data_IF_379981614227
#
_entry.id   IF_379981614227
#
_cell.length_a   1.000
_cell.length_b   1.000
_cell.length_c   1.000
_cell.angle_alpha   90.00
_cell.angle_beta   90.00
_cell.angle_gamma   90.00
#
_symmetry.space_group_name_H-M   'P 1'
#
loop_
_entity.id
_entity.type
_entity.pdbx_description
1 polymer ?
#
# COMPACT_ATOMS: atom_id res chain seq x y z
N UNK A 1 7.47 -9.17 -8.88
CA UNK A 1 7.37 -10.64 -9.39
C UNK A 1 5.74 -11.39 -7.90
N UNK A 2 6.30 -11.10 -6.84
CA UNK A 2 5.71 -11.62 -5.75
C UNK A 2 4.14 -11.34 -5.50
N UNK A 3 3.82 -9.82 -5.56
CA UNK A 3 3.05 -9.01 -5.49
C UNK A 3 1.88 -9.56 -6.41
N UNK A 4 2.32 -10.34 -7.47
CA UNK A 4 1.36 -10.33 -8.43
C UNK A 4 0.82 -11.63 -8.24
N UNK A 5 1.61 -12.77 -8.12
CA UNK A 5 1.40 -14.33 -7.51
C UNK A 5 0.74 -14.06 -6.59
N UNK A 6 0.73 -13.30 -5.32
CA UNK A 6 0.03 -13.30 -4.10
C UNK A 6 -1.36 -12.82 -4.29
N UNK A 7 -1.29 -11.96 -5.08
CA UNK A 7 -2.81 -11.33 -5.59
C UNK A 7 -3.62 -11.98 -6.08
N UNK A 8 -2.72 -12.95 -7.41
CA UNK A 8 -3.43 -13.77 -8.37
C UNK A 8 -3.99 -14.51 -7.59
N UNK A 9 -2.74 -15.52 -6.18
CA UNK A 9 -3.36 -16.76 -5.64
C UNK A 9 -4.63 -16.67 -4.68
N UNK A 10 -4.56 -15.31 -4.28
CA UNK A 10 -5.95 -14.91 -3.06
C UNK A 10 -7.07 -14.76 -3.79
N UNK A 11 -6.99 -13.99 -5.41
CA UNK A 11 -8.03 -13.74 -6.46
C UNK A 11 -8.89 -15.41 -6.05
N UNK A 12 -7.84 -16.42 -7.22
CA UNK A 12 -8.00 -17.72 -7.39
C UNK A 12 -9.27 -18.26 -5.99
N UNK A 13 -7.95 -17.89 -4.88
CA UNK A 13 -8.90 -18.65 -3.83
C UNK A 13 -9.89 -18.21 -3.75
N UNK A 14 -10.43 -16.92 -3.42
CA UNK A 14 -12.08 -16.16 -3.48
C UNK A 14 -12.73 -16.82 -4.70
N UNK A 15 -12.35 -16.88 -5.80
CA UNK A 15 -13.26 -16.86 -6.70
C UNK A 15 -13.60 -18.84 -6.47
N UNK A 16 -12.50 -19.07 -6.11
CA UNK A 16 -12.70 -21.28 -6.41
C UNK A 16 -13.48 -21.73 -4.90
N UNK A 17 -12.99 -21.13 -4.18
CA UNK A 17 -13.40 -21.67 -2.37
C UNK A 17 -14.91 -21.19 -2.25
N UNK A 18 -15.82 -20.31 -2.82
CA UNK A 18 -16.49 -19.88 -2.54
C UNK A 18 -18.28 -19.73 -3.40
N UNK A 19 -19.48 -19.93 -3.42
CA UNK A 19 -20.20 -19.90 -4.31
C UNK A 19 -20.37 -19.24 -5.32
N UNK A 20 -20.43 -19.52 -6.64
CA UNK A 20 -20.49 -18.17 -7.96
C UNK A 20 -21.94 -17.61 -7.51
N UNK A 21 -22.88 -18.17 -7.46
CA UNK A 21 -23.83 -17.22 -6.93
C UNK A 21 -23.48 -16.07 -6.13
N UNK A 22 -22.35 -15.59 -5.41
CA UNK A 22 -21.77 -14.77 -4.33
C UNK A 22 -21.37 -13.44 -5.14
N UNK A 23 -20.26 -14.10 -6.34
CA UNK A 23 -19.83 -13.33 -7.71
C UNK A 23 -20.38 -12.64 -8.62
N UNK A 24 -20.72 -11.61 -8.21
CA UNK A 24 -21.57 -10.39 -9.65
C UNK A 24 -20.15 -9.36 -10.17
N UNK A 25 -20.48 -8.96 -11.23
CA UNK A 25 -19.15 -7.89 -11.55
C UNK A 25 -19.50 -6.54 -10.71
N UNK A 26 -21.00 -6.50 -10.17
CA UNK A 26 -20.77 -5.51 -9.55
C UNK A 26 -20.28 -5.16 -8.37
N UNK A 27 -20.21 -6.44 -7.38
CA UNK A 27 -19.85 -7.02 -6.21
C UNK A 27 -18.33 -6.99 -6.69
N UNK A 28 -17.86 -7.47 -7.75
CA UNK A 28 -16.50 -7.31 -7.74
C UNK A 28 -15.56 -6.06 -7.79
N UNK A 29 -16.66 -5.24 -8.61
CA UNK A 29 -16.10 -3.65 -9.25
C UNK A 29 -16.22 -2.44 -7.86
N UNK A 30 -17.40 -3.14 -7.31
CA UNK A 30 -17.26 -2.74 -5.79
C UNK A 30 -16.15 -2.97 -4.44
N UNK A 31 -15.68 -3.83 -4.84
CA UNK A 31 -15.01 -4.82 -3.96
C UNK A 31 -13.30 -4.18 -4.35
N UNK A 32 -13.33 -3.82 -6.20
CA UNK A 32 -11.71 -3.21 -6.40
C UNK A 32 -12.09 -1.29 -5.66
N UNK A 33 -13.30 -0.80 -5.45
CA UNK A 33 -12.72 0.24 -5.30
C UNK A 33 -12.64 0.51 -3.70
N UNK A 34 -12.87 -0.41 -2.82
CA UNK A 34 -12.85 -0.61 -1.20
C UNK A 34 -11.47 -1.15 -1.15
N UNK A 35 -10.59 -1.90 -2.18
CA UNK A 35 -9.51 -2.45 -1.78
C UNK A 35 -8.56 -1.62 -2.19
N UNK A 36 -9.11 -0.58 -3.29
CA UNK A 36 -8.23 0.82 -3.49
C UNK A 36 -7.96 2.00 -2.19
N UNK A 37 -9.30 2.00 -1.72
CA UNK A 37 -9.15 2.59 -0.37
C UNK A 37 -8.42 1.67 0.53
N UNK A 38 -8.74 1.07 1.04
CA UNK A 38 -7.72 0.02 2.27
C UNK A 38 -6.69 -0.12 1.46
N UNK A 39 -6.22 -0.76 0.23
CA UNK A 39 -4.76 -0.26 -0.13
C UNK A 39 -3.81 0.90 0.37
N UNK A 40 -4.53 2.27 -0.32
CA UNK A 40 -4.11 3.51 0.33
C UNK A 40 -3.73 4.14 2.00
N UNK A 41 -5.06 3.63 2.83
CA UNK A 41 -4.87 3.71 4.37
C UNK A 41 -3.79 2.73 4.93
N UNK A 42 -3.95 1.32 4.47
CA UNK A 42 -2.69 0.70 4.71
C UNK A 42 -1.29 0.99 4.62
N UNK A 43 -1.03 1.30 3.45
CA UNK A 43 0.13 1.98 2.72
C UNK A 43 0.26 3.08 3.86
N UNK A 44 -0.31 3.84 4.64
CA UNK A 44 -0.28 5.01 5.71
C UNK A 44 0.29 4.57 6.40
N UNK A 45 -0.96 3.20 7.08
CA UNK A 45 -0.45 2.67 8.57
C UNK A 45 0.81 2.22 8.36
N UNK A 46 1.00 1.08 7.29
CA UNK A 46 2.07 0.02 7.50
C UNK A 46 3.54 1.31 7.44
N UNK A 47 3.63 2.62 6.60
CA UNK A 47 4.74 3.37 6.59
C UNK A 47 5.14 4.69 8.01
N UNK A 48 3.79 4.72 8.58
CA UNK A 48 3.88 5.19 9.44
C UNK A 48 4.08 4.34 10.95
N UNK A 49 3.63 3.24 10.73
CA UNK A 49 3.29 2.60 12.51
C UNK A 49 4.64 1.96 11.89
N UNK A 50 4.59 0.61 10.61
CA UNK A 50 5.41 0.12 11.01
C UNK A 50 7.26 0.24 10.68
N UNK A 51 7.13 0.62 9.55
CA UNK A 51 8.52 1.27 9.14
C UNK A 51 9.16 2.15 9.84
N UNK A 52 8.18 3.38 10.13
CA UNK A 52 8.85 4.12 11.38
C UNK A 52 8.91 3.72 12.55
N UNK A 53 9.02 2.32 12.86
CA UNK A 53 8.54 2.28 14.27
C UNK A 53 9.59 1.96 15.21
N UNK A 54 11.10 2.28 14.34
CA UNK A 54 12.32 2.29 15.57
C UNK A 54 12.89 1.11 15.83
N UNK A 55 12.04 -0.06 15.21
CA UNK A 55 12.75 -1.17 15.87
C UNK A 55 11.78 -2.40 14.49
N UNK A 56 12.95 -3.48 14.47
CA UNK A 56 12.40 -4.36 13.54
C UNK A 56 12.98 -4.67 11.78
N UNK A 57 13.20 -5.30 11.54
CA UNK A 57 13.17 -5.60 10.29
C UNK A 57 12.89 -4.21 8.72
N UNK A 58 11.75 -4.45 8.83
CA UNK A 58 10.89 -3.65 8.05
C UNK A 58 11.80 -2.10 9.14
N UNK A 59 11.66 -1.73 9.71
CA UNK A 59 12.07 -0.38 10.46
C UNK A 59 13.36 -0.16 10.01
N UNK A 60 14.58 -1.40 10.43
CA UNK A 60 15.27 -0.71 9.89
C UNK A 60 15.95 -0.59 8.30
N UNK A 61 15.05 -1.98 7.40
CA UNK A 61 15.08 -1.49 6.15
C UNK A 61 14.86 -0.51 5.79
N UNK A 62 14.21 0.32 6.10
CA UNK A 62 13.24 1.52 5.51
C UNK A 62 14.62 2.69 6.62
N UNK A 63 14.97 2.54 7.62
CA UNK A 63 15.85 3.73 7.68
C UNK A 63 17.14 3.52 7.03
N UNK A 64 17.48 2.81 6.60
CA UNK A 64 18.69 2.35 5.18
C UNK A 64 18.05 2.78 3.76
N UNK A 65 16.99 3.45 3.97
CA UNK A 65 15.97 3.66 2.75
C UNK A 65 16.38 5.09 2.97
N UNK A 66 15.91 5.67 3.91
CA UNK A 66 16.47 7.04 4.16
C UNK A 66 17.68 7.70 4.28
N UNK A 67 18.78 6.84 4.66
CA UNK A 67 19.93 7.58 4.80
C UNK A 67 20.87 7.36 3.49
N UNK A 68 20.48 6.29 2.60
CA UNK A 68 21.02 6.14 1.16
C UNK A 68 20.19 6.84 0.28
N UNK A 69 19.60 7.95 0.07
CA UNK A 69 18.82 8.76 -0.92
C UNK A 69 19.73 9.39 -1.93
N UNK A 70 20.49 9.39 -1.77
CA UNK A 70 22.16 10.15 -2.64
C UNK A 70 23.32 9.17 -2.95
N UNK A 71 23.32 8.04 -2.35
CA UNK A 71 24.11 6.75 -2.63
C UNK A 71 23.66 6.38 -4.06
N UNK A 72 25.17 5.65 -4.45
CA UNK A 72 25.39 4.84 -5.75
C UNK A 72 24.25 3.93 -5.61
N UNK A 73 24.42 3.49 -4.76
CA UNK A 73 23.69 2.16 -4.45
C UNK A 73 22.09 2.42 -3.60
N UNK A 74 21.09 3.56 -4.01
CA UNK A 74 20.02 4.05 -3.51
C UNK A 74 18.96 2.54 -3.67
N UNK A 75 19.40 2.50 -5.27
CA UNK A 75 18.44 1.85 -6.08
C UNK A 75 18.13 0.20 -5.93
N UNK A 76 19.27 -0.54 -4.35
CA UNK A 76 19.13 -1.92 -3.71
C UNK A 76 18.21 -1.34 -2.81
N UNK A 77 17.57 -0.10 -2.35
CA UNK A 77 16.89 0.07 -1.05
C UNK A 77 15.57 0.55 -1.42
N UNK A 78 15.66 1.10 -2.37
CA UNK A 78 13.99 2.15 -2.46
C UNK A 78 12.92 0.73 -2.40
N UNK A 79 12.70 -0.43 -2.82
CA UNK A 79 11.79 -1.13 -3.11
C UNK A 79 11.53 -1.18 -1.63
N UNK A 80 10.15 -1.85 -0.98
CA UNK A 80 9.08 -1.96 0.59
C UNK A 80 10.03 -2.97 0.96
N UNK A 81 10.33 -4.13 -0.02
CA UNK A 81 11.05 -5.39 0.59
C UNK A 81 11.93 -5.84 0.07
N UNK A 82 13.12 -6.08 -0.05
CA UNK A 82 14.30 -6.66 -0.85
C UNK A 82 14.02 -8.30 -0.57
N UNK A 83 12.97 -8.77 0.11
CA UNK A 83 12.64 -10.08 0.44
C UNK A 83 11.53 -10.66 -0.15
N UNK A 84 11.32 -11.32 -0.98
CA UNK A 84 9.97 -11.46 -1.61
C UNK A 84 9.15 -12.17 -0.55
N UNK A 85 9.50 -12.85 0.50
CA UNK A 85 8.74 -13.45 1.35
C UNK A 85 7.98 -12.25 2.16
N UNK A 86 8.61 -11.00 2.35
CA UNK A 86 8.20 -10.43 3.22
C UNK A 86 6.58 -9.85 2.65
N UNK A 87 7.05 -9.70 0.91
CA UNK A 87 5.41 -9.56 0.16
C UNK A 87 4.46 -10.37 0.75
N UNK A 88 5.04 -11.95 0.49
CA UNK A 88 4.12 -12.92 0.71
C UNK A 88 3.07 -12.82 2.44
N UNK A 89 3.95 -12.44 2.96
CA UNK A 89 3.57 -12.44 4.38
C UNK A 89 2.74 -11.56 4.71
N UNK A 90 2.59 -9.70 3.67
CA UNK A 90 2.06 -9.13 3.85
C UNK A 90 0.82 -9.16 3.20
N UNK A 91 0.81 -9.89 2.01
CA UNK A 91 -0.46 -10.12 1.48
C UNK A 91 -1.24 -11.23 2.55
N UNK A 92 -1.07 -12.30 3.04
CA UNK A 92 -1.47 -13.36 3.83
C UNK A 92 -1.75 -12.55 5.01
N UNK A 93 -0.98 -12.03 5.68
CA UNK A 93 -1.87 -10.95 6.92
C UNK A 93 -3.02 -10.07 6.71
N UNK A 94 -2.90 -9.66 5.39
CA UNK A 94 -3.75 -8.66 4.84
C UNK A 94 -5.19 -9.28 4.36
N UNK A 95 -4.94 -10.92 3.88
CA UNK A 95 -5.90 -11.46 3.83
C UNK A 95 -6.60 -12.01 4.60
N UNK A 96 -6.59 -12.83 5.87
CA UNK A 96 -6.89 -13.06 6.76
C UNK A 96 -8.01 -12.47 6.76
N UNK A 97 -8.42 -11.52 7.12
CA UNK A 97 -9.37 -10.54 7.82
C UNK A 97 -10.66 -10.86 6.67
N UNK A 98 -10.40 -10.31 5.63
CA UNK A 98 -10.93 -10.63 4.33
C UNK A 98 -12.03 -11.95 3.91
N UNK A 99 -10.89 -12.90 4.05
CA UNK A 99 -11.11 -14.30 4.19
C UNK A 99 -12.03 -14.80 5.04
N UNK A 100 -11.87 -14.46 6.48
CA UNK A 100 -12.79 -14.44 7.64
C UNK A 100 -14.31 -14.36 7.39
N UNK A 101 -14.24 -12.61 6.20
CA UNK A 101 -15.12 -11.88 5.90
C UNK A 101 -16.12 -12.12 4.96
N UNK A 102 -15.42 -13.16 4.09
CA UNK A 102 -16.23 -13.60 2.73
C UNK A 102 -16.56 -14.98 3.54
N UNK A 103 -16.01 -16.21 4.61
CA UNK A 103 -16.54 -17.00 5.08
C UNK A 103 -17.94 -16.75 5.70
N UNK A 104 -17.95 -15.55 6.55
CA UNK A 104 -18.93 -15.77 7.69
C UNK A 104 -20.46 -15.11 6.49
N UNK A 105 -20.26 -14.01 5.91
CA UNK A 105 -21.59 -13.17 5.27
C UNK A 105 -21.20 -14.20 3.37
N UNK A 106 -20.87 -14.89 2.90
CA UNK A 106 -20.95 -15.56 1.62
C UNK A 106 -20.78 -14.26 0.76
N UNK A 107 -19.90 -13.26 0.69
CA UNK A 107 -19.21 -11.70 0.46
C UNK A 107 -18.92 -11.97 -1.56
N UNK A 108 -19.48 -11.90 -2.42
CA UNK A 108 -18.17 -11.85 -3.28
C UNK A 108 -17.46 -10.74 -3.68
N UNK A 109 -17.57 -9.28 -3.32
CA UNK A 109 -16.46 -8.35 -3.71
C UNK A 109 -15.73 -8.49 -2.85
N UNK A 110 -14.90 -9.65 -2.11
CA UNK A 110 -13.32 -9.81 -1.82
C UNK A 110 -12.70 -9.96 -2.94
N UNK A 111 -13.09 -10.74 -3.90
CA UNK A 111 -12.12 -10.75 -4.76
C UNK A 111 -11.45 -9.65 -5.58
N UNK A 112 -12.39 -8.48 -6.04
CA UNK A 112 -11.78 -7.48 -6.01
C UNK A 112 -11.01 -6.60 -5.48
N UNK A 113 -10.98 -6.82 -3.59
CA UNK A 113 -10.34 -6.37 -2.89
C UNK A 113 -9.27 -6.97 -3.50
N UNK A 114 -8.94 -8.42 -3.09
CA UNK A 114 -7.09 -8.85 -3.38
C UNK A 114 -6.68 -8.78 -5.13
N UNK A 115 -7.42 -8.69 -6.11
CA UNK A 115 -7.01 -7.85 -7.38
C UNK A 115 -6.80 -6.27 -7.01
N UNK A 116 -7.70 -5.20 -6.93
CA UNK A 116 -6.88 -4.01 -6.26
C UNK A 116 -6.14 -3.76 -5.45
N UNK A 117 -5.95 -4.42 -4.15
CA UNK A 117 -4.67 -4.19 -3.72
C UNK A 117 -3.40 -4.61 -4.15
N UNK A 118 -3.60 -5.98 -4.87
CA UNK A 118 -2.31 -6.09 -5.90
C UNK A 118 -1.86 -5.15 -6.58
N UNK A 119 -2.71 -4.69 -7.34
CA UNK A 119 -2.41 -3.29 -8.29
C UNK A 119 -2.30 -1.97 -7.78
N UNK A 120 -2.91 -2.47 -6.51
CA UNK A 120 -2.24 -0.92 -6.13
C UNK A 120 -0.97 -0.92 -5.43
N UNK A 121 -0.36 -2.20 -4.70
CA UNK A 121 0.85 -2.22 -4.24
C UNK A 121 1.94 -2.43 -5.41
N UNK A 122 1.39 -3.07 -6.16
CA UNK A 122 2.52 -2.87 -7.67
C UNK A 122 2.66 -1.46 -8.06
N UNK A 123 1.80 -0.74 -8.26
CA UNK A 123 2.25 0.85 -8.59
C UNK A 123 2.51 1.46 -7.65
N UNK A 124 2.22 1.46 -6.22
CA UNK A 124 3.04 1.89 -5.27
C UNK A 124 4.29 1.79 -5.40
N UNK A 125 4.66 0.44 -5.50
CA UNK A 125 6.48 0.06 -5.32
C UNK A 125 7.48 0.66 -6.65
N UNK A 126 6.31 0.61 -7.33
CA UNK A 126 6.94 1.43 -9.25
C UNK A 126 7.13 3.04 -9.07
N UNK A 127 5.69 3.45 -8.70
CA UNK A 127 6.08 5.04 -8.28
C UNK A 127 6.78 5.64 -7.38
N UNK A 128 7.43 4.49 -6.49
CA UNK A 128 8.42 5.11 -5.17
C UNK A 128 9.97 4.99 -5.63
N UNK A 129 9.43 3.88 -6.69
CA UNK A 129 11.43 3.55 -7.26
C UNK A 129 11.44 4.51 -8.25
N UNK A 130 10.32 5.04 -9.35
CA UNK A 130 10.53 6.14 -10.21
C UNK A 130 11.12 7.64 -8.82
N UNK A 131 10.47 7.82 -8.41
CA UNK A 131 10.38 8.94 -7.57
C UNK A 131 11.52 9.36 -7.37
N UNK A 132 12.27 7.99 -6.37
CA UNK A 132 13.82 8.17 -5.63
C UNK A 132 14.86 8.45 -7.33
N UNK A 133 14.50 7.51 -8.60
CA UNK A 133 15.52 7.52 -9.30
C UNK A 133 15.22 8.69 -10.73
N UNK A 134 14.50 9.38 -10.36
CA UNK A 134 13.95 10.57 -11.38
C UNK A 134 13.46 9.70 -12.61
N UNK A 135 12.71 8.96 -12.68
CA UNK A 135 12.46 7.78 -13.22
C UNK A 135 11.58 8.83 -13.80
N UNK A 136 10.79 8.68 -14.99
CA UNK A 136 9.68 9.44 -16.05
C UNK A 136 8.18 8.86 -14.89
N UNK A 137 7.15 9.81 -14.25
CA UNK A 137 6.00 9.74 -14.08
C UNK A 137 4.90 10.72 -14.82
N UNK A 138 3.46 10.23 -14.79
CA UNK A 138 2.80 11.41 -15.64
C UNK A 138 2.30 12.83 -14.74
N UNK A 139 2.70 13.60 -15.42
CA UNK A 139 2.39 15.25 -14.77
C UNK A 139 1.19 14.50 -13.45
N UNK A 140 0.34 14.39 -13.56
CA UNK A 140 -0.70 14.37 -11.57
C UNK A 140 -0.02 13.36 -10.85
N UNK A 141 1.03 12.75 -10.98
CA UNK A 141 1.74 12.02 -10.18
C UNK A 141 2.74 12.74 -9.40
N UNK A 142 3.15 13.54 -9.48
CA UNK A 142 4.53 14.53 -9.70
C UNK A 142 4.20 15.08 -8.43
N UNK A 143 2.89 16.00 -7.98
CA UNK A 143 2.78 15.88 -6.48
C UNK A 143 2.82 14.93 -5.84
N UNK A 144 2.83 13.59 -5.97
CA UNK A 144 2.94 12.87 -4.89
C UNK A 144 4.71 12.38 -4.56
N UNK A 145 4.83 12.17 -5.86
CA UNK A 145 6.36 11.98 -5.46
C UNK A 145 6.93 13.50 -4.72
N UNK A 146 6.57 14.38 -5.20
CA UNK A 146 6.99 15.32 -3.97
C UNK A 146 6.57 15.54 -2.79
N UNK A 147 5.52 15.40 -2.41
CA UNK A 147 4.53 14.68 -0.90
C UNK A 147 5.91 13.49 -0.89
N UNK A 148 5.73 12.57 -1.23
CA UNK A 148 7.23 11.59 -0.49
C UNK A 148 8.79 12.00 -0.26
N UNK A 149 9.27 13.34 -1.37
CA UNK A 149 10.51 13.54 -1.28
C UNK A 149 10.41 14.77 0.44
N UNK A 150 9.54 15.13 0.60
CA UNK A 150 10.08 16.36 1.37
C UNK A 150 9.12 15.18 2.43
N UNK A 151 8.90 13.83 2.99
CA UNK A 151 9.06 13.24 3.66
C UNK A 151 10.21 12.49 4.02
N UNK A 152 11.12 12.68 2.96
CA UNK A 152 12.60 12.16 3.43
C UNK A 152 13.88 12.98 4.17
N UNK A 153 13.18 14.25 3.39
CA UNK A 153 13.62 15.88 4.24
C UNK A 153 13.25 16.22 5.30
N UNK A 154 12.14 15.48 5.95
CA UNK A 154 11.51 16.37 7.53
C UNK A 154 11.28 15.20 8.68
N UNK A 155 10.84 14.49 7.53
CA UNK A 155 10.28 12.47 8.26
C UNK A 155 9.66 12.22 9.79
N UNK A 156 8.67 13.63 9.08
CA UNK A 156 7.72 13.49 10.85
C UNK A 156 6.08 14.20 10.13
N UNK A 157 5.83 13.47 9.13
CA UNK A 157 4.57 13.86 8.23
C UNK A 157 4.64 13.32 6.62
N UNK A 158 3.94 12.80 5.87
CA UNK A 158 3.94 12.37 4.49
C UNK A 158 4.14 10.73 4.52
N UNK A 159 3.47 10.13 5.01
CA UNK A 159 3.12 8.83 4.85
C UNK A 159 2.89 8.27 3.91
N UNK A 160 1.99 8.93 2.93
CA UNK A 160 1.09 8.24 1.41
C UNK A 160 2.04 8.45 0.28
N UNK A 161 3.06 7.53 -0.50
CA UNK A 161 3.82 7.39 -1.64
C UNK A 161 3.38 7.79 -2.91
N UNK A 162 2.21 6.43 -3.20
CA UNK A 162 1.63 6.68 -4.49
C UNK A 162 0.34 8.05 -4.18
N UNK A 163 -0.34 7.81 -3.53
CA UNK A 163 -1.51 8.73 -3.04
C UNK A 163 -1.61 9.65 -1.77
N UNK A 164 -1.18 10.88 -1.80
CA UNK A 164 -1.63 10.99 -0.18
C UNK A 164 -3.00 11.52 0.44
N UNK A 165 -3.74 10.44 0.08
CA UNK A 165 -5.07 10.85 0.11
C UNK A 165 -5.42 10.73 2.18
N UNK A 166 -4.66 9.59 2.91
CA UNK A 166 -4.94 9.95 4.18
C UNK A 166 -4.07 10.62 4.77
N UNK A 167 -2.97 11.29 4.50
CA UNK A 167 -2.17 11.88 4.91
C UNK A 167 -3.49 13.65 4.42
N UNK A 168 -3.60 13.77 3.55
CA UNK A 168 -4.56 14.86 3.75
C UNK A 168 -5.91 15.13 4.27
N UNK A 169 -6.58 13.66 4.50
CA UNK A 169 -7.79 13.91 5.49
C UNK A 169 -7.26 13.55 7.09
N UNK A 170 -6.03 13.24 7.42
CA UNK A 170 -5.60 13.50 8.76
C UNK A 170 -5.11 15.04 8.73
N UNK A 171 -4.39 15.25 8.15
CA UNK A 171 -3.81 16.67 8.25
C UNK A 171 -4.94 18.07 8.18
N UNK A 172 -5.84 17.57 7.37
CA UNK A 172 -7.56 18.43 8.01
C UNK A 172 -7.68 18.20 9.02
N UNK A 173 -8.41 17.11 9.59
CA UNK A 173 -8.87 16.90 10.81
C UNK A 173 -8.03 17.39 11.88
N UNK A 174 -6.84 17.63 12.13
CA UNK A 174 -5.61 18.04 12.89
C UNK A 174 -5.66 19.60 13.05
N UNK A 175 -5.80 20.09 11.11
CA UNK A 175 -6.32 21.48 11.20
C UNK A 175 -7.36 21.87 12.04
N UNK A 176 -8.64 21.33 12.16
CA UNK A 176 -9.61 21.93 12.40
C UNK A 176 -9.88 21.53 13.79
N UNK A 177 -9.39 20.32 14.31
CA UNK A 177 -9.58 20.20 15.64
C UNK A 177 -8.43 21.37 16.60
N UNK A 178 -7.47 22.00 15.88
CA UNK A 178 -6.71 23.29 16.45
C UNK A 178 -7.03 24.29 16.71
N UNK A 179 -8.24 24.25 15.35
CA UNK A 179 -8.76 25.76 15.37
C UNK A 179 -10.16 25.79 16.34
N UNK A 180 -10.48 24.60 16.71
CA UNK A 180 -11.61 24.78 17.47
C UNK A 180 -11.69 24.91 18.65
N UNK A 181 -9.84 24.86 19.67
CA UNK A 181 -10.03 25.16 20.67
C UNK A 181 -9.24 26.94 20.96
#
# INVERSE_FOLDING_TARGET
MAALLSGSVLLLISLKCFPDSAISTRGFLFGMVAGLLYANGFEYCLHRFLLHAGHGIFSEQHMVHHTTLQSPDAARYVNFSSNPWGVVALFCANAVPFLILQWFFHIGWIAGVFASFALYYMAFEEIHWRTHMGGWLPKWLRPAARHHLLHHARGTDRFNVFLPILDWVIHRTSQRAKRAK
#
